data_IF_779470994920
#
_entry.id   IF_779470994920
#
_cell.length_a   1.000
_cell.length_b   1.000
_cell.length_c   1.000
_cell.angle_alpha   90.00
_cell.angle_beta   90.00
_cell.angle_gamma   90.00
#
_symmetry.space_group_name_H-M   'P 1'
#
loop_
_entity.id
_entity.type
_entity.pdbx_description
1 polymer ?
#
# COMPACT_ATOMS: atom_id res chain seq x y z
N UNK A 1 -2.45 -15.92 13.76
CA UNK A 1 -1.18 -16.03 13.10
C UNK A 1 -0.39 -17.03 12.97
N UNK A 2 -0.18 -18.25 14.40
CA UNK A 2 0.18 -19.92 14.32
C UNK A 2 -0.36 -20.89 13.50
N UNK A 3 -1.83 -20.89 13.26
CA UNK A 3 -2.75 -21.52 12.52
C UNK A 3 -2.45 -20.71 11.21
N UNK A 4 -2.23 -19.52 10.73
CA UNK A 4 -1.59 -19.59 9.20
C UNK A 4 -0.90 -19.88 8.65
N UNK A 5 0.84 -20.20 9.93
CA UNK A 5 1.73 -20.48 9.72
C UNK A 5 2.04 -22.08 9.10
N UNK A 6 0.89 -22.80 10.43
CA UNK A 6 1.01 -23.92 10.17
C UNK A 6 0.04 -24.47 8.27
N UNK A 7 -1.05 -24.01 7.93
CA UNK A 7 -1.54 -23.79 6.87
C UNK A 7 -0.33 -23.42 5.51
N UNK A 8 -0.02 -22.55 5.80
CA UNK A 8 1.23 -21.94 5.07
C UNK A 8 2.34 -22.88 4.56
N UNK A 9 2.65 -23.60 5.87
CA UNK A 9 4.01 -24.76 5.61
C UNK A 9 3.03 -25.64 5.17
N UNK A 10 1.91 -26.80 5.30
CA UNK A 10 1.38 -27.72 4.70
C UNK A 10 1.34 -27.63 3.03
N UNK A 11 1.25 -26.10 3.46
CA UNK A 11 1.06 -25.85 2.00
C UNK A 11 2.47 -25.60 0.49
N UNK A 12 3.24 -25.37 1.22
CA UNK A 12 4.49 -25.46 1.04
C UNK A 12 5.46 -26.89 0.88
N UNK A 13 5.13 -27.60 1.62
CA UNK A 13 5.58 -29.30 1.30
C UNK A 13 4.29 -29.83 0.25
N UNK A 14 3.28 -29.82 0.04
CA UNK A 14 1.92 -29.75 -1.07
C UNK A 14 2.51 -29.47 -2.39
N UNK A 15 3.11 -28.16 -1.99
CA UNK A 15 3.55 -27.95 -3.91
C UNK A 15 4.75 -28.49 -4.13
N UNK A 16 5.83 -28.20 -3.21
CA UNK A 16 7.01 -28.36 -3.50
C UNK A 16 7.17 -30.39 -4.12
N UNK A 17 6.55 -31.23 -3.20
CA UNK A 17 6.17 -32.41 -3.55
C UNK A 17 5.64 -32.45 -5.27
N UNK A 18 4.42 -32.00 -5.41
CA UNK A 18 4.16 -31.98 -6.49
C UNK A 18 4.93 -31.10 -7.76
N UNK A 19 5.47 -29.92 -7.50
CA UNK A 19 6.58 -29.58 -8.28
C UNK A 19 7.96 -30.72 -8.67
N UNK A 20 8.51 -31.12 -7.57
CA UNK A 20 9.59 -31.96 -7.75
C UNK A 20 9.24 -33.62 -8.54
N UNK A 21 7.47 -34.00 -8.33
CA UNK A 21 7.09 -35.35 -8.93
C UNK A 21 6.67 -34.75 -10.55
N UNK A 22 6.13 -33.88 -11.30
CA UNK A 22 5.74 -33.68 -12.18
C UNK A 22 6.57 -32.40 -12.96
N UNK A 23 7.10 -31.76 -12.54
CA UNK A 23 8.10 -30.72 -13.73
C UNK A 23 9.30 -30.75 -13.55
N UNK A 24 9.64 -30.98 -14.35
CA UNK A 24 11.19 -31.63 -14.83
C UNK A 24 12.68 -30.88 -14.57
N UNK A 25 12.14 -29.78 -14.22
CA UNK A 25 13.05 -28.92 -13.85
C UNK A 25 13.22 -28.76 -12.38
N UNK A 26 12.38 -28.97 -11.55
CA UNK A 26 12.30 -29.11 -10.51
C UNK A 26 12.64 -30.58 -9.99
N UNK A 27 12.93 -31.88 -10.60
CA UNK A 27 13.15 -33.37 -10.36
C UNK A 27 13.96 -33.24 -9.16
N UNK A 28 15.12 -32.82 -9.13
CA UNK A 28 16.69 -32.57 -8.14
C UNK A 28 16.12 -31.05 -7.33
N UNK A 29 14.77 -30.59 -7.24
CA UNK A 29 15.09 -29.62 -6.20
C UNK A 29 14.39 -30.02 -4.52
N UNK A 30 15.28 -29.00 -3.90
CA UNK A 30 14.63 -28.99 -2.59
C UNK A 30 14.44 -28.05 -1.59
N UNK A 31 13.20 -27.57 -0.83
CA UNK A 31 13.06 -26.53 -0.41
C UNK A 31 14.48 -26.16 0.96
N UNK A 32 15.01 -25.17 0.30
CA UNK A 32 16.08 -24.62 1.14
C UNK A 32 15.84 -23.85 2.57
N UNK A 33 14.46 -22.98 2.70
CA UNK A 33 14.01 -22.27 3.51
C UNK A 33 12.57 -21.90 2.94
N UNK A 34 12.03 -21.55 4.23
CA UNK A 34 10.64 -21.68 4.11
C UNK A 34 10.82 -20.19 5.28
N UNK A 35 10.43 -18.64 4.46
CA UNK A 35 9.67 -17.43 5.97
C UNK A 35 9.57 -17.64 7.03
N UNK A 36 10.02 -17.19 7.92
CA UNK A 36 9.56 -17.35 9.04
C UNK A 36 8.35 -16.77 9.93
N UNK A 37 7.90 -15.54 8.81
CA UNK A 37 6.58 -15.12 8.71
C UNK A 37 5.76 -15.24 8.52
N UNK A 38 4.21 -14.77 8.10
CA UNK A 38 3.35 -15.01 7.26
C UNK A 38 3.41 -13.63 6.78
N UNK A 39 3.68 -13.43 5.35
CA UNK A 39 3.36 -11.95 5.03
C UNK A 39 2.05 -11.51 4.89
N UNK A 40 1.79 -10.27 5.43
CA UNK A 40 0.74 -9.31 5.55
C UNK A 40 0.60 -8.43 4.94
N UNK A 41 -0.02 -8.14 4.02
CA UNK A 41 -0.26 -7.56 2.73
C UNK A 41 -1.39 -6.04 3.80
N UNK A 42 -2.55 -6.14 4.49
CA UNK A 42 -3.01 -5.09 4.46
C UNK A 42 -3.36 -5.56 6.35
N UNK A 43 -2.34 -4.25 7.13
CA UNK A 43 -2.71 -4.17 8.59
C UNK A 43 -3.75 -3.22 9.11
N UNK A 44 -3.23 -2.91 10.02
CA UNK A 44 -3.57 -1.67 10.86
C UNK A 44 -3.52 -0.54 10.10
N UNK A 45 -4.35 0.59 9.83
CA UNK A 45 -4.43 1.98 8.95
C UNK A 45 -4.23 2.85 10.55
N UNK A 46 -3.85 3.75 9.68
CA UNK A 46 -3.73 5.29 10.83
C UNK A 46 -4.67 6.34 10.68
N UNK A 47 -5.36 6.69 11.71
CA UNK A 47 -6.36 8.15 11.74
C UNK A 47 -5.84 9.42 11.45
N UNK A 48 -5.68 9.83 9.65
CA UNK A 48 -5.26 11.01 9.46
C UNK A 48 -6.24 12.02 9.29
N UNK A 49 -5.75 13.33 8.73
CA UNK A 49 -6.51 14.60 8.90
C UNK A 49 -7.83 14.36 7.94
N UNK A 50 -7.15 13.84 6.84
CA UNK A 50 -7.75 12.88 5.95
C UNK A 50 -8.30 11.33 5.60
N UNK A 51 -9.30 10.88 5.39
CA UNK A 51 -9.79 8.98 5.06
C UNK A 51 -9.53 8.99 3.35
N UNK A 52 -8.71 8.81 2.75
CA UNK A 52 -8.50 8.21 1.81
C UNK A 52 -9.88 7.33 1.42
N UNK A 53 -10.92 7.63 0.59
CA UNK A 53 -12.18 6.37 0.32
C UNK A 53 -12.23 6.02 -1.11
N UNK A 54 -12.79 4.64 -0.87
CA UNK A 54 -12.88 4.02 -2.34
C UNK A 54 -13.63 4.79 -3.55
N UNK A 55 -14.24 5.92 -2.83
CA UNK A 55 -15.31 6.67 -4.04
C UNK A 55 -14.21 7.88 -4.07
N UNK A 56 -12.93 8.19 -3.48
CA UNK A 56 -11.92 9.03 -4.39
C UNK A 56 -11.02 8.08 -5.24
N UNK A 57 -10.70 6.82 -5.06
CA UNK A 57 -9.68 6.29 -6.23
C UNK A 57 -10.83 6.15 -7.28
N UNK A 58 -12.40 5.63 -7.33
CA UNK A 58 -12.79 5.01 -8.20
C UNK A 58 -13.50 6.14 -9.36
N UNK A 59 -13.32 7.57 -8.32
CA UNK A 59 -13.54 8.73 -9.16
C UNK A 59 -12.36 9.46 -9.96
N UNK A 60 -11.76 8.88 -9.85
CA UNK A 60 -10.43 9.53 -9.58
C UNK A 60 -10.16 10.88 -9.21
N UNK A 61 -10.23 10.98 -7.79
CA UNK A 61 -10.43 12.41 -7.24
C UNK A 61 -8.97 13.09 -7.11
N UNK A 62 -9.17 14.61 -7.71
CA UNK A 62 -7.86 15.31 -7.69
C UNK A 62 -7.72 16.55 -6.52
N UNK A 63 -6.62 16.30 -5.47
CA UNK A 63 -6.60 17.38 -4.32
C UNK A 63 -5.47 18.56 -4.66
N UNK A 64 -5.81 19.50 -4.05
CA UNK A 64 -5.08 20.19 -4.25
C UNK A 64 -3.66 20.51 -3.29
N UNK A 65 -3.56 19.59 -2.30
CA UNK A 65 -2.94 18.92 -1.46
C UNK A 65 -2.35 18.00 -2.22
N UNK A 66 -2.29 17.11 -3.12
CA UNK A 66 -2.05 15.93 -3.33
C UNK A 66 -0.54 15.73 -3.97
N UNK A 67 -0.23 14.21 -2.90
CA UNK A 67 1.46 14.34 -2.47
C UNK A 67 1.57 12.92 -3.45
N UNK A 68 0.83 12.33 -4.13
CA UNK A 68 1.10 11.12 -4.98
C UNK A 68 -0.19 10.68 -5.84
N UNK A 69 0.71 10.39 -7.04
CA UNK A 69 -0.79 9.89 -8.11
C UNK A 69 -0.43 8.16 -8.50
N UNK A 70 -2.15 8.10 -8.54
CA UNK A 70 -2.10 6.07 -8.97
C UNK A 70 -3.22 5.76 -9.73
N UNK A 71 -2.57 5.35 -10.89
CA UNK A 71 -3.30 4.60 -12.02
C UNK A 71 -3.62 3.53 -11.59
N UNK A 72 -3.24 2.99 -10.26
CA UNK A 72 -3.73 1.07 -9.91
C UNK A 72 -5.33 0.88 -9.45
N UNK A 73 -5.73 -0.46 -9.96
CA UNK A 73 -6.95 -0.30 -9.55
C UNK A 73 -7.36 -0.92 -8.03
N UNK A 74 -8.34 -0.78 -7.73
CA UNK A 74 -8.85 -1.77 -6.42
C UNK A 74 -8.69 -3.01 -6.87
N UNK A 75 -7.73 -3.62 -6.09
CA UNK A 75 -7.40 -5.51 -6.18
C UNK A 75 -7.91 -5.94 -4.57
N UNK A 76 -8.69 -6.45 -4.18
CA UNK A 76 -9.65 -6.90 -3.23
C UNK A 76 -9.45 -8.77 -3.58
N UNK A 77 -9.20 -9.48 -2.42
CA UNK A 77 -8.77 -10.56 -2.11
C UNK A 77 -10.22 -10.80 -1.58
N UNK A 78 -11.00 -11.41 -1.96
CA UNK A 78 -12.19 -12.43 -1.61
C UNK A 78 -11.80 -13.85 -0.75
N UNK A 79 -12.85 -14.24 -0.25
CA UNK A 79 -12.24 -15.52 0.86
C UNK A 79 -12.43 -16.68 -0.01
N UNK A 80 -12.84 -16.62 -1.53
CA UNK A 80 -12.50 -17.88 -2.63
C UNK A 80 -11.61 -17.85 -3.39
N UNK A 81 -10.23 -16.91 -3.08
CA UNK A 81 -9.11 -16.75 -3.49
C UNK A 81 -9.38 -16.23 -4.88
N UNK A 82 -10.43 -15.57 -5.29
CA UNK A 82 -10.24 -14.84 -5.98
C UNK A 82 -10.23 -13.51 -6.17
N UNK A 83 -9.43 -13.01 -7.02
CA UNK A 83 -9.32 -11.04 -6.86
C UNK A 83 -10.17 -10.80 -7.59
N UNK A 84 -11.01 -9.53 -7.16
CA UNK A 84 -11.86 -8.75 -7.48
C UNK A 84 -11.30 -7.48 -7.86
N UNK A 85 -11.44 -7.02 -9.38
CA UNK A 85 -10.58 -5.95 -9.50
C UNK A 85 -11.53 -5.07 -9.92
N UNK A 86 -11.57 -3.89 -9.42
CA UNK A 86 -12.47 -2.38 -9.68
C UNK A 86 -11.59 -1.37 -10.39
N UNK A 87 -11.90 -1.67 -11.85
CA UNK A 87 -11.47 -0.49 -12.41
C UNK A 87 -12.08 1.29 -12.12
N UNK A 88 -11.36 1.83 -12.75
CA UNK A 88 -11.75 3.18 -13.06
C UNK A 88 -11.99 3.71 -14.37
N UNK A 89 -11.99 4.74 -15.12
CA UNK A 89 -12.03 5.71 -16.62
C UNK A 89 -10.48 5.02 -16.74
N UNK A 90 -10.33 4.68 -17.85
CA UNK A 90 -9.19 4.16 -19.22
C UNK A 90 -8.32 5.65 -18.78
N UNK A 91 -6.91 5.80 -18.88
CA UNK A 91 -6.44 6.62 -19.07
C UNK A 91 -6.23 7.69 -17.85
N UNK A 92 -7.05 7.87 -17.03
CA UNK A 92 -7.40 8.46 -15.52
C UNK A 92 -6.27 7.62 -14.59
N UNK A 93 -6.42 8.85 -13.22
CA UNK A 93 -5.58 8.50 -11.86
C UNK A 93 -6.46 9.37 -11.01
N UNK A 94 -6.40 8.56 -9.56
CA UNK A 94 -6.46 9.42 -8.75
C UNK A 94 -5.64 10.06 -8.00
N UNK A 95 -5.77 11.04 -7.06
CA UNK A 95 -4.55 11.64 -6.31
C UNK A 95 -4.36 11.45 -4.82
N UNK A 96 -3.26 10.98 -3.74
CA UNK A 96 -3.51 10.71 -2.51
C UNK A 96 -3.38 12.49 -1.90
N UNK A 97 -4.03 13.14 -0.97
CA UNK A 97 -4.11 14.11 -0.28
C UNK A 97 -2.88 14.52 0.77
N UNK A 98 -1.93 15.17 1.12
CA UNK A 98 -1.45 15.26 2.36
C UNK A 98 -2.15 15.05 3.29
N UNK A 99 -3.51 15.07 4.10
CA UNK A 99 -4.19 15.27 4.88
C UNK A 99 -3.91 13.81 5.03
N UNK A 100 -3.72 12.55 4.21
CA UNK A 100 -4.31 10.85 4.16
C UNK A 100 -2.58 10.52 5.61
N UNK A 101 -1.58 11.98 5.41
CA UNK A 101 -0.12 11.38 6.13
C UNK A 101 0.17 12.00 7.14
N UNK A 102 -0.98 12.77 7.35
CA UNK A 102 -0.72 13.56 8.83
C UNK A 102 -1.57 12.80 9.74
N UNK A 103 -1.48 13.03 11.30
CA UNK A 103 -2.07 12.68 12.78
C UNK A 103 -3.18 13.46 12.52
N UNK A 104 -4.57 12.99 13.09
CA UNK A 104 -5.27 13.60 13.41
C UNK A 104 -5.33 14.30 14.62
N UNK A 105 -4.59 13.50 15.75
CA UNK A 105 -4.63 13.90 17.02
C UNK A 105 -2.89 14.50 17.42
N UNK A 106 -2.29 13.88 16.88
CA UNK A 106 -0.84 14.60 16.91
C UNK A 106 -0.08 15.15 16.13
N UNK A 107 0.39 16.21 16.42
CA UNK A 107 0.50 17.34 15.23
C UNK A 107 2.03 17.17 14.10
N UNK A 108 3.14 16.71 14.86
CA UNK A 108 4.40 16.09 14.72
C UNK A 108 4.46 14.20 14.40
N UNK A 109 3.55 13.85 13.96
CA UNK A 109 3.22 12.50 13.65
C UNK A 109 2.62 12.11 12.32
N UNK A 110 3.44 11.45 11.05
CA UNK A 110 3.61 11.80 9.96
C UNK A 110 3.19 9.68 9.71
N UNK A 111 2.43 9.85 8.95
CA UNK A 111 2.19 8.20 8.05
C UNK A 111 2.94 8.12 6.44
N UNK A 112 2.97 6.86 6.07
CA UNK A 112 3.47 6.54 4.90
C UNK A 112 3.30 5.11 4.34
N UNK A 113 3.02 4.70 3.26
CA UNK A 113 3.21 2.96 2.90
C UNK A 113 1.66 2.81 2.73
N UNK A 114 1.40 1.14 3.80
CA UNK A 114 0.43 0.66 3.53
C UNK A 114 -0.57 1.10 5.08
N UNK A 115 -0.02 2.15 6.11
CA UNK A 115 -0.77 2.36 7.10
C UNK A 115 -0.87 3.99 7.01
N UNK A 116 -1.27 4.63 5.80
CA UNK A 116 -1.56 5.76 5.45
C UNK A 116 -2.89 5.73 5.97
N UNK A 117 -3.87 6.78 6.28
CA UNK A 117 -5.58 6.80 6.45
C UNK A 117 -6.41 6.43 5.17
N UNK A 118 -6.98 5.74 5.34
CA UNK A 118 -7.43 5.32 4.40
C UNK A 118 -8.40 4.14 4.54
N UNK A 119 -9.27 3.82 3.91
CA UNK A 119 -10.48 2.83 3.83
C UNK A 119 -9.79 1.44 3.88
N UNK A 120 -10.47 0.29 3.62
CA UNK A 120 -9.71 -0.78 3.34
C UNK A 120 -9.99 -0.99 1.65
N UNK A 121 -10.69 -1.11 1.25
CA UNK A 121 -10.93 -0.87 -0.53
C UNK A 121 -10.19 0.57 -0.58
N UNK A 122 -10.20 1.59 -0.40
CA UNK A 122 -8.69 2.68 -1.09
C UNK A 122 -7.24 2.09 -0.74
N UNK A 123 -6.90 1.71 0.44
CA UNK A 123 -5.80 0.90 0.83
C UNK A 123 -5.58 -0.68 -0.41
N UNK A 124 -6.52 -1.09 -1.16
CA UNK A 124 -6.52 -1.91 -1.66
C UNK A 124 -5.89 -1.76 -2.98
N UNK A 125 -6.04 -0.36 -3.24
CA UNK A 125 -5.16 0.25 -4.90
C UNK A 125 -3.62 0.65 -4.25
N UNK A 126 -3.91 1.24 -3.06
CA UNK A 126 -3.18 2.47 -2.75
C UNK A 126 -2.10 1.95 -2.09
N UNK A 127 -1.63 0.77 -1.71
CA UNK A 127 -0.41 0.12 -1.17
C UNK A 127 0.73 -0.47 -2.38
N UNK A 128 0.36 0.05 -3.36
CA UNK A 128 1.45 -0.68 -4.13
C UNK A 128 2.82 -0.08 -4.05
N UNK A 129 4.09 -0.18 -4.54
CA UNK A 129 5.17 0.10 -4.16
C UNK A 129 5.51 1.31 -4.81
N UNK A 130 4.95 2.03 -5.97
CA UNK A 130 4.90 3.16 -6.75
C UNK A 130 4.06 4.30 -5.88
N UNK A 131 3.24 4.04 -4.81
CA UNK A 131 2.50 5.45 -4.30
C UNK A 131 3.27 4.93 -2.28
N UNK A 132 3.55 3.52 -2.69
CA UNK A 132 4.65 3.94 -1.09
C UNK A 132 5.97 4.29 -1.10
N UNK A 133 6.40 4.20 -1.99
CA UNK A 133 7.31 5.66 -2.36
C UNK A 133 7.24 7.22 -2.73
N UNK A 134 6.05 7.58 -3.12
CA UNK A 134 5.64 8.68 -3.22
C UNK A 134 5.23 8.58 -1.85
N UNK A 135 4.50 8.34 -1.03
CA UNK A 135 4.18 8.47 0.56
C UNK A 135 5.23 8.94 1.62
N UNK A 136 5.81 7.96 1.22
CA UNK A 136 7.62 8.10 1.69
C UNK A 136 8.11 8.96 1.61
N UNK A 137 8.33 9.35 0.72
CA UNK A 137 8.99 10.40 0.09
C UNK A 137 8.45 11.93 0.54
N UNK A 138 6.90 12.29 0.63
CA UNK A 138 6.03 13.25 1.07
C UNK A 138 6.05 13.56 2.95
N UNK A 139 5.89 12.31 2.87
CA UNK A 139 5.70 12.15 4.83
C UNK A 139 7.35 12.40 4.84
N UNK A 140 8.22 12.29 4.45
CA UNK A 140 9.70 12.76 5.07
C UNK A 140 10.00 13.82 4.55
N UNK A 141 9.81 14.51 3.65
CA UNK A 141 9.37 16.07 3.46
C UNK A 141 8.65 17.06 4.09
N UNK A 142 8.00 16.71 4.59
CA UNK A 142 6.88 16.99 5.41
C UNK A 142 7.04 17.24 6.89
N UNK A 143 7.73 15.58 7.49
CA UNK A 143 8.61 15.76 8.93
C UNK A 143 9.35 16.65 8.65
N UNK A 144 10.74 16.65 8.01
CA UNK A 144 11.14 17.52 7.86
C UNK A 144 11.00 19.38 8.31
N UNK A 145 9.63 19.79 7.31
CA UNK A 145 9.20 20.99 7.34
C UNK A 145 8.84 20.64 8.69
N UNK A 146 8.18 20.31 9.40
CA UNK A 146 7.42 20.21 10.92
C UNK A 146 8.77 20.60 12.01
N UNK A 147 9.79 19.62 11.66
CA UNK A 147 10.98 19.83 12.60
C UNK A 147 11.85 20.98 12.31
N UNK A 148 12.01 21.76 11.62
CA UNK A 148 12.40 22.95 10.98
C UNK A 148 11.54 23.72 11.23
N UNK A 149 10.27 24.03 11.69
CA UNK A 149 9.28 24.62 11.73
C UNK A 149 8.77 25.67 10.24
N UNK A 150 9.24 25.04 9.30
CA UNK A 150 8.92 25.75 8.09
C UNK A 150 7.42 25.54 7.60
N UNK A 151 6.70 26.20 6.58
CA UNK A 151 5.55 25.03 6.39
C UNK A 151 4.93 24.10 5.42
N UNK A 152 3.90 23.34 6.09
CA UNK A 152 3.57 22.36 5.89
C UNK A 152 3.23 22.81 3.89
N UNK A 153 2.48 23.73 3.79
CA UNK A 153 1.98 23.97 2.67
C UNK A 153 3.33 23.90 1.79
N UNK A 154 4.53 24.43 2.02
CA UNK A 154 5.37 24.85 1.10
C UNK A 154 6.05 23.03 0.73
N UNK A 155 5.90 22.44 2.16
CA UNK A 155 6.23 21.43 1.84
C UNK A 155 6.01 19.91 0.89
N UNK A 156 4.52 20.56 0.92
CA UNK A 156 3.46 20.00 -0.13
C UNK A 156 3.99 20.65 -1.66
N UNK A 157 4.15 21.57 -1.48
CA UNK A 157 4.31 22.12 -3.42
C UNK A 157 5.61 21.81 -3.61
N UNK A 158 7.18 21.40 -2.51
CA UNK A 158 7.96 20.95 -2.80
C UNK A 158 7.67 19.49 -3.35
N UNK A 159 6.77 19.09 -2.75
CA UNK A 159 6.71 17.41 -3.13
C UNK A 159 6.02 17.26 -4.46
N UNK A 160 5.26 18.31 -4.97
CA UNK A 160 4.18 18.03 -5.82
C UNK A 160 5.20 18.97 -7.28
N UNK A 161 6.27 20.01 -6.95
CA UNK A 161 7.41 19.84 -8.05
C UNK A 161 8.32 19.36 -8.57
N UNK A 162 8.52 18.42 -7.35
CA UNK A 162 9.64 16.88 -7.41
C UNK A 162 8.48 15.70 -8.35
N UNK A 163 7.55 15.69 -8.61
CA UNK A 163 6.81 14.41 -9.33
C UNK A 163 6.32 14.50 -10.67
N UNK A 164 6.77 15.88 -11.15
CA UNK A 164 7.10 16.03 -12.59
C UNK A 164 8.28 15.66 -13.49
#
# INVERSE_FOLDING_TARGET
LQELKTVAQSFVDNLSQFLIKNVVAFRHGSVQHIAPEVGTRTGLRSIGKYLLTEDDVLQCRKFHDAIANSSWPIEEWGQQRRVNIRYFAEQDFYQVPAGCLQSKSISNLFFAGRNISSTEGAIASARVMGICLQTGYASGCMAAAEALGLSQNDAVKQVQNGQL
#
